data_IF_110494942013
#
_entry.id   IF_110494942013
#
_cell.length_a   1.000
_cell.length_b   1.000
_cell.length_c   1.000
_cell.angle_alpha   90.00
_cell.angle_beta   90.00
_cell.angle_gamma   90.00
#
_symmetry.space_group_name_H-M   'P 1'
#
loop_
_entity.id
_entity.type
_entity.pdbx_description
1 polymer ?
#
# COMPACT_ATOMS: atom_id res chain seq x y z
N UNK A 1 4.20 25.33 -5.57
CA UNK A 1 5.23 24.04 -4.70
C UNK A 1 6.43 24.62 -4.85
N UNK A 2 7.34 24.37 -3.38
CA UNK A 2 8.25 24.50 -3.95
C UNK A 2 9.47 23.89 -4.49
N UNK A 3 10.29 24.45 -5.91
CA UNK A 3 11.06 22.94 -6.64
C UNK A 3 12.59 23.78 -6.63
N UNK A 4 13.70 23.07 -6.08
CA UNK A 4 14.42 23.13 -6.23
C UNK A 4 15.33 22.02 -7.72
N UNK A 5 16.27 22.58 -8.68
CA UNK A 5 16.96 21.78 -9.11
C UNK A 5 18.26 21.62 -8.61
N UNK A 6 18.90 20.06 -8.53
CA UNK A 6 19.76 19.73 -8.35
C UNK A 6 20.66 18.81 -9.35
N UNK A 7 21.68 19.08 -9.86
CA UNK A 7 22.08 18.30 -11.30
C UNK A 7 21.66 18.56 -12.15
N UNK A 8 21.02 19.27 -12.80
CA UNK A 8 19.43 18.65 -13.88
C UNK A 8 18.53 18.20 -13.04
N UNK A 9 18.41 17.78 -12.07
CA UNK A 9 17.33 16.91 -11.15
C UNK A 9 16.22 17.93 -10.75
N UNK A 10 14.74 18.07 -11.47
CA UNK A 10 14.06 18.30 -10.54
C UNK A 10 13.11 17.85 -9.34
N UNK A 11 13.04 18.67 -7.77
CA UNK A 11 13.15 17.85 -6.88
C UNK A 11 12.10 19.28 -6.20
N UNK A 12 11.00 18.33 -5.52
CA UNK A 12 9.80 18.69 -5.21
C UNK A 12 9.77 18.82 -3.50
N UNK A 13 10.23 20.01 -2.81
CA UNK A 13 10.44 20.23 -1.24
C UNK A 13 9.10 20.06 -0.68
N UNK A 14 8.71 19.41 0.36
CA UNK A 14 7.40 19.38 1.00
C UNK A 14 7.83 19.25 2.20
N UNK A 15 7.06 19.63 3.19
CA UNK A 15 7.33 19.74 4.53
C UNK A 15 6.91 18.09 5.00
N UNK A 16 7.43 18.29 6.30
CA UNK A 16 7.54 16.56 6.96
C UNK A 16 6.11 16.38 6.69
N UNK A 17 5.52 17.39 7.46
CA UNK A 17 3.48 16.80 7.80
C UNK A 17 2.82 16.39 6.65
N UNK A 18 3.28 17.47 5.47
CA UNK A 18 2.52 16.66 4.38
C UNK A 18 3.30 15.82 3.54
N UNK A 19 4.56 15.56 3.57
CA UNK A 19 4.88 14.43 3.21
C UNK A 19 4.36 13.23 4.17
N UNK A 20 4.36 12.89 5.20
CA UNK A 20 3.63 11.49 6.18
C UNK A 20 2.33 12.08 5.41
N UNK A 21 1.37 12.87 5.40
CA UNK A 21 -0.03 12.77 4.59
C UNK A 21 0.04 12.64 3.08
N UNK A 22 0.71 12.78 2.35
CA UNK A 22 0.89 12.05 1.31
C UNK A 22 1.52 10.01 0.88
N UNK A 23 2.06 10.10 1.53
CA UNK A 23 2.62 8.73 2.13
C UNK A 23 1.42 8.13 2.70
N UNK A 24 0.36 8.79 3.77
CA UNK A 24 -0.75 7.82 3.88
C UNK A 24 -1.15 8.03 2.60
N UNK A 25 -1.81 8.89 2.11
CA UNK A 25 -2.49 8.31 0.82
C UNK A 25 -2.19 7.38 -0.17
N UNK A 26 -1.07 7.60 -0.30
CA UNK A 26 -0.36 6.58 -1.10
C UNK A 26 -0.51 5.49 -0.86
N UNK A 27 -0.10 4.92 0.25
CA UNK A 27 -0.40 3.81 1.35
C UNK A 27 -1.45 3.50 1.48
N UNK A 28 -2.92 4.29 1.42
CA UNK A 28 -4.27 3.97 0.87
C UNK A 28 -4.12 3.26 -0.60
N UNK A 29 -4.44 1.78 -0.81
CA UNK A 29 -4.65 1.25 -2.05
C UNK A 29 -5.72 2.09 -2.32
N UNK A 30 -5.51 2.93 -3.91
CA UNK A 30 -6.57 3.14 -4.76
C UNK A 30 -7.80 2.17 -5.18
N UNK A 31 -8.04 1.67 -4.46
CA UNK A 31 -8.78 0.34 -5.01
C UNK A 31 -9.04 -0.24 -3.37
N UNK A 32 -9.72 0.03 -2.61
CA UNK A 32 -10.67 -1.01 -1.56
C UNK A 32 -9.93 -2.58 -1.84
N UNK A 33 -9.31 -2.92 -0.90
CA UNK A 33 -8.88 -4.35 -1.37
C UNK A 33 -10.54 -4.88 -0.38
N UNK A 34 -10.69 -6.26 -0.57
CA UNK A 34 -11.64 -6.68 0.05
C UNK A 34 -11.59 -6.61 1.05
N UNK A 35 -12.31 -6.40 2.01
CA UNK A 35 -12.45 -6.12 3.32
C UNK A 35 -12.92 -7.90 3.69
N UNK A 36 -12.47 -8.48 4.57
CA UNK A 36 -13.07 -9.67 5.06
C UNK A 36 -13.46 -9.63 6.52
N UNK A 37 -14.17 -10.19 6.87
CA UNK A 37 -14.79 -10.42 8.23
C UNK A 37 -13.76 -11.43 8.67
N UNK A 38 -13.38 -11.64 10.08
CA UNK A 38 -12.70 -12.56 11.00
C UNK A 38 -12.77 -13.85 10.37
N UNK A 39 -14.12 -14.33 10.23
CA UNK A 39 -14.26 -15.41 9.78
C UNK A 39 -13.97 -15.97 8.37
N UNK A 40 -14.26 -14.79 7.47
CA UNK A 40 -13.80 -15.29 6.29
C UNK A 40 -12.98 -14.83 5.77
N UNK A 41 -11.93 -13.97 6.44
CA UNK A 41 -10.45 -14.39 6.21
C UNK A 41 -10.06 -15.69 7.20
N UNK A 42 -10.73 -16.12 7.98
CA UNK A 42 -9.82 -17.63 8.09
C UNK A 42 -10.28 -18.53 7.50
N UNK A 43 -11.41 -18.43 6.78
CA UNK A 43 -11.82 -19.06 5.66
C UNK A 43 -10.96 -19.58 4.39
N UNK A 44 -10.73 -18.35 4.20
CA UNK A 44 -10.15 -17.91 3.41
C UNK A 44 -8.02 -18.41 2.96
N UNK A 45 -7.83 -17.56 4.32
CA UNK A 45 -6.79 -18.73 4.57
C UNK A 45 -6.49 -20.01 4.44
N UNK A 46 -7.65 -21.08 5.19
CA UNK A 46 -7.34 -22.22 5.43
C UNK A 46 -7.51 -22.82 3.62
N UNK A 47 -8.10 -22.47 3.30
CA UNK A 47 -8.39 -22.68 1.14
C UNK A 47 -6.97 -22.71 0.83
N UNK A 48 -6.44 -21.38 0.82
CA UNK A 48 -5.05 -21.04 0.26
C UNK A 48 -4.73 -22.07 0.77
N UNK A 49 -4.36 -22.40 1.90
CA UNK A 49 -3.01 -23.41 2.67
C UNK A 49 -3.35 -24.64 2.00
N UNK A 50 -4.68 -25.45 1.87
CA UNK A 50 -5.26 -26.55 1.66
C UNK A 50 -4.71 -26.65 -0.32
N UNK A 51 -5.01 -25.24 -0.99
CA UNK A 51 -4.55 -25.51 -2.33
C UNK A 51 -3.24 -25.60 -2.49
N UNK A 52 -2.22 -24.44 -1.47
CA UNK A 52 -0.46 -24.77 -1.38
C UNK A 52 -0.07 -26.26 -1.48
N UNK A 53 -0.78 -26.99 -0.15
CA UNK A 53 -0.35 -28.24 0.13
C UNK A 53 -0.58 -29.09 -1.35
N UNK A 54 -1.56 -28.96 -1.62
CA UNK A 54 -2.26 -30.06 -2.85
C UNK A 54 -1.52 -29.75 -4.16
N UNK A 55 -0.71 -28.34 -4.24
CA UNK A 55 0.27 -28.43 -5.37
C UNK A 55 1.89 -28.72 -5.41
N UNK A 56 1.98 -29.68 -4.42
CA UNK A 56 3.55 -30.09 -3.75
C UNK A 56 3.36 -31.57 -4.23
#
# INVERSE_FOLDING_TARGET
MNTLIIDNKSYVVVPAKSYEALQKRAALKTKPEKTFSVEEARAHSKKLIKKWAAEK
#
